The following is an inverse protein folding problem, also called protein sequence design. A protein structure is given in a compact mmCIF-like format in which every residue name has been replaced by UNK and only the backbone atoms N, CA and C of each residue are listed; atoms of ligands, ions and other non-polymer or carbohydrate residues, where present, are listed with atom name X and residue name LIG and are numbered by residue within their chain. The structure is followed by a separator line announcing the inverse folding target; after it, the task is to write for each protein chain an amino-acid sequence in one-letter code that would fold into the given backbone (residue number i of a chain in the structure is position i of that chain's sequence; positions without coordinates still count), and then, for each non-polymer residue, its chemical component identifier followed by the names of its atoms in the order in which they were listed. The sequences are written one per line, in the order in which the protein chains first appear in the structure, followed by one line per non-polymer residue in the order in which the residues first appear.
data_IF_792676357372
#
_entry.id   IF_792676357372
#
_cell.length_a   1.000
_cell.length_b   1.000
_cell.length_c   1.000
_cell.angle_alpha   90.00
_cell.angle_beta   90.00
_cell.angle_gamma   90.00
#
_symmetry.space_group_name_H-M   'P 1'
#
loop_
_entity.id
_entity.type
_entity.pdbx_description
1 polymer ?
#
# COMPACT_ATOMS: atom_id res chain seq x y z
N UNK A 1 -24.01 1.76 -15.40
CA UNK A 1 -23.51 2.24 -16.71
C UNK A 1 -23.04 0.92 -17.88
N UNK A 2 -23.54 0.97 -18.79
CA UNK A 2 -23.38 -0.71 -19.74
C UNK A 2 -21.98 -0.29 -20.48
N UNK A 3 -21.03 -1.28 -20.44
CA UNK A 3 -19.78 -1.22 -20.50
C UNK A 3 -19.67 -2.04 -22.21
N UNK A 4 -18.53 -1.55 -23.16
CA UNK A 4 -19.18 -1.92 -24.46
C UNK A 4 -17.55 -2.31 -24.68
N UNK A 5 -16.89 -3.80 -25.40
CA UNK A 5 -16.07 -4.04 -25.99
C UNK A 5 -15.21 -3.37 -27.32
N UNK A 6 -15.31 -2.41 -27.75
CA UNK A 6 -15.04 -1.55 -28.70
C UNK A 6 -13.66 -0.64 -28.15
N UNK A 7 -12.94 -0.30 -28.97
CA UNK A 7 -11.95 0.78 -29.16
C UNK A 7 -12.92 2.36 -28.58
N UNK A 8 -13.85 2.50 -29.55
CA UNK A 8 -14.38 3.51 -29.75
C UNK A 8 -15.56 4.04 -28.12
N UNK A 9 -15.59 3.01 -27.44
CA UNK A 9 -16.01 3.37 -25.89
C UNK A 9 -14.90 3.45 -25.08
N UNK A 10 -13.88 2.55 -25.47
CA UNK A 10 -12.95 3.44 -24.47
C UNK A 10 -12.66 4.63 -24.82
N UNK A 11 -11.97 4.82 -26.10
CA UNK A 11 -11.63 5.97 -26.20
C UNK A 11 -12.41 7.67 -25.86
N UNK A 12 -13.76 6.71 -25.57
CA UNK A 12 -15.14 8.20 -25.26
C UNK A 12 -15.20 8.26 -23.88
N UNK A 13 -14.70 7.13 -23.17
CA UNK A 13 -14.48 6.73 -21.51
C UNK A 13 -12.70 8.02 -21.31
N UNK A 14 -11.88 7.61 -22.12
CA UNK A 14 -10.83 8.68 -21.55
C UNK A 14 -11.09 9.88 -22.08
N UNK A 15 -11.54 10.55 -22.93
CA UNK A 15 -11.86 11.83 -23.50
C UNK A 15 -12.77 12.05 -22.45
N UNK A 16 -13.76 12.02 -21.34
CA UNK A 16 -14.46 12.51 -20.36
C UNK A 16 -13.53 12.15 -18.73
N UNK A 17 -12.57 11.29 -19.16
CA UNK A 17 -11.57 11.52 -17.92
C UNK A 17 -11.51 12.68 -17.24
N UNK A 18 -12.06 13.09 -15.92
CA UNK A 18 -11.10 14.03 -15.29
C UNK A 18 -9.33 14.05 -15.25
N UNK A 19 -9.10 13.09 -14.71
CA UNK A 19 -7.73 12.46 -14.81
C UNK A 19 -6.88 12.83 -16.06
N UNK A 20 -7.28 13.15 -16.91
CA UNK A 20 -6.55 12.47 -18.47
C UNK A 20 -5.30 13.32 -18.13
N UNK A 21 -5.90 14.30 -18.11
CA UNK A 21 -4.22 15.03 -17.95
C UNK A 21 -3.07 14.17 -17.05
N UNK A 22 -3.11 13.89 -16.29
CA UNK A 22 -2.24 13.73 -15.21
C UNK A 22 -1.29 12.43 -15.78
N UNK A 23 -2.17 11.62 -16.65
CA UNK A 23 -1.46 10.49 -17.48
C UNK A 23 0.33 11.28 -17.67
N UNK A 24 -0.11 12.67 -18.51
CA UNK A 24 1.28 13.54 -18.85
C UNK A 24 2.18 14.36 -17.74
N UNK A 25 1.88 13.74 -16.86
CA UNK A 25 3.06 14.01 -15.50
C UNK A 25 3.64 12.95 -15.02
N UNK A 26 3.40 11.78 -15.65
CA UNK A 26 4.08 10.69 -15.72
C UNK A 26 5.29 10.50 -16.72
N UNK A 27 6.80 9.59 -16.80
CA UNK A 27 7.40 9.19 -17.65
C UNK A 27 6.72 7.47 -17.33
N UNK A 28 6.31 7.38 -18.89
CA UNK A 28 5.60 6.19 -19.05
C UNK A 28 6.78 5.11 -19.56
N UNK A 29 7.09 4.09 -19.40
CA UNK A 29 8.04 3.14 -19.92
C UNK A 29 7.92 3.06 -21.38
N UNK A 30 9.08 3.05 -22.60
CA UNK A 30 8.60 2.63 -23.58
C UNK A 30 9.54 2.32 -24.25
N UNK A 31 9.61 1.14 -25.45
CA UNK A 31 10.25 0.45 -26.13
C UNK A 31 10.29 0.86 -27.51
N UNK A 32 11.33 1.17 -28.34
CA UNK A 32 10.86 1.12 -29.82
C UNK A 32 10.24 1.91 -30.15
N UNK A 33 10.51 3.21 -29.64
CA UNK A 33 9.42 5.14 -29.66
C UNK A 33 7.79 4.53 -29.47
N UNK A 34 7.17 3.51 -28.66
CA UNK A 34 6.10 3.29 -28.45
C UNK A 34 6.33 3.09 -26.80
N UNK A 35 5.16 3.81 -26.20
CA UNK A 35 4.99 3.91 -24.35
C UNK A 35 4.54 2.46 -24.54
N UNK A 36 4.53 1.56 -23.02
CA UNK A 36 3.78 0.60 -22.73
C UNK A 36 2.83 0.64 -21.89
N UNK A 37 2.24 -0.25 -21.90
CA UNK A 37 0.89 -0.42 -21.10
C UNK A 37 1.17 -1.06 -19.65
N UNK A 38 1.03 -0.32 -18.96
CA UNK A 38 1.96 -0.24 -17.62
C UNK A 38 1.70 -0.57 -16.42
N UNK A 39 0.67 -2.06 -15.88
CA UNK A 39 0.37 -2.44 -15.13
C UNK A 39 0.36 -3.46 -13.98
N UNK A 40 1.32 -2.30 -12.83
CA UNK A 40 2.46 -2.90 -12.07
C UNK A 40 2.43 -1.88 -11.05
N UNK A 41 1.10 -1.22 -10.72
CA UNK A 41 1.19 -0.24 -9.76
C UNK A 41 1.43 -1.12 -7.74
N UNK A 42 1.25 -2.15 -7.84
CA UNK A 42 1.07 -2.73 -7.08
C UNK A 42 2.15 -3.33 -6.49
N UNK A 43 3.32 -3.40 -7.79
CA UNK A 43 4.79 -3.39 -7.65
C UNK A 43 5.60 -2.07 -7.18
N UNK A 44 5.80 -1.36 -8.31
CA UNK A 44 6.55 0.15 -8.59
C UNK A 44 5.16 1.13 -8.88
N UNK A 45 5.03 2.39 -8.34
CA UNK A 45 4.36 3.54 -9.26
C UNK A 45 5.25 3.93 -10.19
N UNK A 46 4.79 4.75 -11.48
CA UNK A 46 5.63 5.53 -12.52
C UNK A 46 5.92 6.31 -11.85
N UNK A 47 7.54 7.35 -12.33
CA UNK A 47 8.13 8.27 -12.21
C UNK A 47 7.24 9.46 -12.12
N UNK A 48 6.95 10.57 -11.61
CA UNK A 48 6.59 11.30 -11.18
C UNK A 48 7.75 12.69 -12.25
N UNK A 49 7.22 13.51 -13.19
CA UNK A 49 7.85 14.39 -14.20
C UNK A 49 8.82 14.51 -13.03
N UNK A 50 8.27 15.73 -11.83
CA UNK A 50 8.42 16.86 -11.53
C UNK A 50 9.40 15.80 -9.85
N UNK A 51 9.63 14.73 -10.00
CA UNK A 51 10.38 14.18 -9.18
C UNK A 51 12.16 14.86 -9.51
N UNK A 52 12.53 14.53 -10.85
CA UNK A 52 13.82 15.31 -10.92
C UNK A 52 14.04 16.43 -10.76
N UNK A 53 13.13 17.65 -10.45
CA UNK A 53 13.40 19.03 -10.20
C UNK A 53 12.90 19.34 -8.62
N UNK A 54 12.35 18.44 -8.14
CA UNK A 54 12.33 18.40 -6.46
C UNK A 54 13.51 17.45 -5.75
N UNK A 55 14.13 16.65 -6.58
CA UNK A 55 15.56 15.96 -5.81
C UNK A 55 16.54 17.09 -6.14
N UNK A 56 16.60 17.90 -7.58
CA UNK A 56 17.70 18.83 -7.64
C UNK A 56 17.56 20.23 -6.83
N UNK A 57 16.61 20.78 -6.61
CA UNK A 57 16.45 21.39 -5.63
C UNK A 57 17.42 20.92 -4.23
N UNK A 58 16.66 19.87 -3.16
CA UNK A 58 18.03 19.46 -2.51
C UNK A 58 19.46 19.39 -2.74
N UNK A 59 19.73 18.95 -3.58
CA UNK A 59 20.46 18.49 -4.31
C UNK A 59 21.86 20.42 -4.65
N UNK A 60 20.47 21.02 -4.32
CA UNK A 60 21.20 22.70 -4.94
C UNK A 60 21.14 23.32 -3.28
N UNK A 61 20.70 23.40 -2.21
CA UNK A 61 20.16 23.55 -1.10
C UNK A 61 21.48 22.87 -0.54
N UNK A 62 21.87 21.75 -0.99
CA UNK A 62 23.17 20.92 0.15
C UNK A 62 23.94 21.46 -0.74
N UNK A 63 24.25 22.20 -1.63
CA UNK A 63 25.58 22.06 -2.28
C UNK A 63 26.04 23.96 -1.65
N UNK A 64 24.70 24.20 -1.38
CA UNK A 64 24.93 26.24 -1.09
C UNK A 64 25.03 26.18 0.52
N UNK A 65 24.80 25.62 0.92
CA UNK A 65 24.26 25.52 2.44
C UNK A 65 24.71 24.68 3.17
N UNK A 66 25.18 23.54 2.71
CA UNK A 66 25.55 22.00 3.53
C UNK A 66 24.52 21.51 4.70
N UNK A 67 24.96 21.89 6.08
CA UNK A 67 24.23 21.42 7.46
C UNK A 67 23.08 22.62 7.41
N UNK A 68 23.32 24.30 7.10
CA UNK A 68 22.59 25.13 7.36
C UNK A 68 21.69 24.84 6.30
N UNK A 69 20.89 24.24 5.33
CA UNK A 69 20.15 23.52 4.69
C UNK A 69 18.60 23.14 5.68
N UNK A 70 19.60 22.88 6.78
CA UNK A 70 18.12 22.60 7.84
C UNK A 70 17.18 23.54 8.27
N UNK A 71 17.47 24.68 8.13
CA UNK A 71 17.72 25.82 8.98
C UNK A 71 17.16 27.52 8.30
N UNK A 72 18.13 27.01 6.79
CA UNK A 72 18.09 28.07 6.02
C UNK A 72 18.00 27.88 5.04
N UNK A 73 17.28 26.85 4.06
CA UNK A 73 17.04 26.71 2.85
C UNK A 73 15.28 27.69 2.75
N UNK A 74 15.12 27.43 1.51
CA UNK A 74 13.96 28.10 1.41
C UNK A 74 12.44 27.45 1.63
N UNK A 75 12.97 25.85 1.56
CA UNK A 75 12.39 25.14 2.30
C UNK A 75 12.62 24.47 3.15
N UNK A 76 13.02 25.08 4.64
CA UNK A 76 13.82 24.30 5.90
C UNK A 76 13.54 22.82 6.18
N UNK A 77 14.51 22.00 5.79
CA UNK A 77 14.58 20.71 6.04
C UNK A 77 14.07 19.98 7.14
N UNK A 78 14.49 21.01 8.48
CA UNK A 78 13.93 20.57 9.63
C UNK A 78 12.36 20.30 9.89
N UNK A 79 11.40 21.59 9.04
CA UNK A 79 9.96 21.08 8.85
C UNK A 79 9.49 20.43 7.59
N UNK A 80 10.35 19.93 6.69
CA UNK A 80 10.31 19.35 5.43
C UNK A 80 9.72 18.46 5.64
N UNK A 81 9.36 17.53 6.75
CA UNK A 81 7.98 16.46 7.42
C UNK A 81 6.36 16.88 7.29
N UNK A 82 6.41 18.19 7.69
CA UNK A 82 5.02 19.04 7.65
C UNK A 82 4.34 19.00 6.41
N UNK A 83 5.24 19.11 5.36
CA UNK A 83 4.73 19.16 3.87
C UNK A 83 4.15 17.80 3.58
N UNK A 84 4.53 16.45 3.85
CA UNK A 84 3.91 15.22 3.78
C UNK A 84 2.64 14.82 4.60
N UNK A 85 2.60 15.28 5.49
CA UNK A 85 2.15 14.34 6.65
C UNK A 85 0.18 14.84 5.90
N UNK A 86 0.07 16.22 5.56
CA UNK A 86 -1.07 16.90 5.71
C UNK A 86 -1.97 15.84 4.32
N UNK A 87 -1.72 15.70 2.73
CA UNK A 87 -1.62 15.25 2.04
C UNK A 87 -2.17 13.47 1.94
N UNK A 88 -0.96 13.02 3.14
CA UNK A 88 -0.81 11.79 2.73
C UNK A 88 -1.93 11.36 4.52
N UNK A 89 -2.52 12.64 4.79
CA UNK A 89 -3.26 11.94 6.21
C UNK A 89 -4.92 12.05 5.52
N UNK A 90 -5.07 12.47 4.64
CA UNK A 90 -5.89 12.41 3.22
C UNK A 90 -6.90 11.24 2.86
N UNK A 91 -5.09 10.91 2.15
CA UNK A 91 -4.92 9.32 1.60
C UNK A 91 -5.70 8.21 2.44
N UNK A 92 -4.96 7.75 3.62
CA UNK A 92 -5.44 7.22 4.15
C UNK A 92 -6.49 7.69 5.38
N UNK A 93 -7.17 8.80 5.45
CA UNK A 93 -7.99 8.83 6.41
C UNK A 93 -7.88 8.94 8.07
N UNK A 94 -6.69 10.03 8.40
CA UNK A 94 -6.81 9.91 9.61
C UNK A 94 -6.23 11.74 9.93
N UNK A 95 -5.63 11.70 10.99
CA UNK A 95 -5.18 13.29 11.59
C UNK A 95 -4.01 13.93 10.96
N UNK A 96 -3.60 14.93 10.31
CA UNK A 96 -2.51 14.51 9.91
C UNK A 96 -0.85 14.62 11.28
N UNK A 97 -1.42 14.96 12.22
CA UNK A 97 -0.26 14.39 13.20
C UNK A 97 -0.12 12.87 13.75
N UNK A 98 -0.92 12.10 13.50
CA UNK A 98 -1.26 10.67 13.35
C UNK A 98 -0.31 9.70 12.31
N UNK A 99 0.12 10.63 11.45
CA UNK A 99 1.08 10.26 10.35
C UNK A 99 2.68 10.89 10.24
N UNK A 100 3.76 9.94 10.23
CA UNK A 100 4.91 10.36 9.89
C UNK A 100 5.56 9.03 9.40
N UNK A 101 5.99 9.90 8.54
CA UNK A 101 7.02 9.36 7.25
C UNK A 101 8.50 9.27 7.77
N UNK A 102 8.78 7.73 7.53
CA UNK A 102 10.32 7.30 8.11
C UNK A 102 10.31 6.08 7.62
N UNK A 103 11.99 5.64 7.16
CA UNK A 103 12.43 4.66 7.45
C UNK A 103 11.79 3.96 6.12
N UNK A 104 11.74 2.34 6.08
CA UNK A 104 11.31 1.34 5.14
C UNK A 104 9.90 0.61 5.97
N UNK A 105 9.17 -0.01 4.95
CA UNK A 105 7.94 -0.46 5.49
C UNK A 105 8.57 -1.37 6.82
N UNK A 106 9.35 -2.49 6.44
CA UNK A 106 9.67 -3.95 7.22
C UNK A 106 10.17 -3.08 8.92
N UNK A 107 11.26 -1.53 8.57
CA UNK A 107 11.62 -1.24 9.89
C UNK A 107 10.30 -0.70 10.66
N UNK A 108 9.61 0.17 9.89
CA UNK A 108 8.71 0.62 10.63
C UNK A 108 7.38 -0.49 11.20
N UNK A 109 7.08 -1.78 10.31
CA UNK A 109 6.75 -2.85 11.23
C UNK A 109 7.07 -3.58 12.53
N UNK A 110 9.13 -3.38 12.74
CA UNK A 110 8.82 -3.62 13.89
C UNK A 110 9.20 -2.83 14.66
N UNK A 111 9.15 -1.58 14.85
CA UNK A 111 8.92 -0.45 15.52
C UNK A 111 7.91 -0.40 16.18
N UNK A 112 6.46 -0.57 15.52
CA UNK A 112 5.27 -0.88 15.59
C UNK A 112 5.09 -1.66 16.67
N UNK A 113 5.82 -3.20 16.40
CA UNK A 113 5.55 -4.37 17.08
C UNK A 113 6.34 -4.69 18.87
N UNK A 114 7.36 -3.52 18.27
CA UNK A 114 7.87 -3.20 19.86
C UNK A 114 6.83 -2.33 20.90
N UNK A 115 6.18 -1.43 19.89
CA UNK A 115 5.26 -0.91 20.70
C UNK A 115 4.04 -1.52 21.24
N UNK A 116 3.38 -2.22 20.09
CA UNK A 116 1.89 -2.61 20.29
C UNK A 116 2.27 -4.29 20.31
N UNK A 117 3.04 -5.31 19.88
CA UNK A 117 2.65 -6.53 20.86
C UNK A 117 3.74 -6.89 21.76
N UNK A 118 3.00 -6.42 22.82
CA UNK A 118 3.09 -6.44 24.20
C UNK A 118 2.78 -7.97 24.72
N UNK A 119 2.70 -8.98 24.75
CA UNK A 119 2.64 -10.47 25.11
C UNK A 119 2.68 -10.15 27.46
N UNK A 120 1.45 -10.92 27.92
CA UNK A 120 1.34 -10.55 29.40
C UNK A 120 0.43 -11.67 29.27
N UNK A 121 0.95 -12.51 30.01
CA UNK A 121 0.31 -13.66 30.79
C UNK A 121 -0.27 -14.81 29.59
N UNK A 122 -1.62 -15.18 29.42
CA UNK A 122 -2.33 -15.77 28.01
C UNK A 122 -2.61 -15.01 26.81
N UNK A 123 -2.11 -13.55 27.26
CA UNK A 123 -1.95 -13.06 25.67
C UNK A 123 -0.89 -12.69 25.51
N UNK A 124 -0.54 -13.75 24.53
CA UNK A 124 0.93 -13.62 23.50
C UNK A 124 0.85 -14.24 22.50
N UNK A 125 -0.67 -14.18 21.79
CA UNK A 125 -0.81 -14.70 20.59
C UNK A 125 -0.86 -13.61 19.57
N UNK A 126 -0.53 -14.12 18.11
CA UNK A 126 -0.42 -12.65 17.08
C UNK A 126 -1.83 -13.64 15.81
N UNK A 127 -2.43 -13.03 15.58
CA UNK A 127 -3.36 -13.87 14.60
C UNK A 127 -2.90 -12.25 13.34
N UNK A 128 -3.09 -13.13 12.29
CA UNK A 128 -2.40 -13.12 11.11
C UNK A 128 -3.26 -13.78 9.55
N UNK A 129 -3.15 -13.32 8.45
CA UNK A 129 -3.34 -13.80 7.36
C UNK A 129 -2.33 -14.87 6.91
N UNK A 130 -2.92 -16.13 6.57
CA UNK A 130 -1.81 -17.11 6.16
C UNK A 130 -1.40 -16.96 5.06
N UNK A 131 -0.07 -16.96 4.72
CA UNK A 131 0.70 -16.71 3.37
C UNK A 131 0.94 -15.29 3.49
N UNK A 132 1.03 -14.14 4.44
CA UNK A 132 1.14 -12.84 4.59
C UNK A 132 2.56 -12.65 3.87
N UNK A 133 2.52 -11.59 3.64
CA UNK A 133 4.06 -11.14 2.84
C UNK A 133 5.32 -11.89 3.59
N UNK A 134 6.44 -11.90 2.52
CA UNK A 134 7.66 -12.90 3.64
C UNK A 134 8.29 -12.50 4.81
N UNK A 135 8.32 -10.53 4.82
CA UNK A 135 8.59 -9.80 5.43
C UNK A 135 8.03 -9.60 6.22
N UNK A 136 6.78 -9.91 6.16
CA UNK A 136 5.69 -9.92 7.95
C UNK A 136 5.51 -11.14 8.49
N UNK A 137 5.86 -11.82 7.45
CA UNK A 137 5.82 -13.40 8.48
C UNK A 137 7.03 -13.45 9.26
N UNK A 138 8.28 -13.30 8.32
CA UNK A 138 9.32 -13.32 9.16
C UNK A 138 9.87 -12.22 10.55
N UNK A 139 9.23 -11.08 10.10
CA UNK A 139 9.00 -9.94 11.44
C UNK A 139 8.28 -10.75 12.63
N UNK A 140 6.92 -11.46 12.46
CA UNK A 140 6.38 -11.55 13.43
C UNK A 140 7.00 -12.60 14.05
N UNK A 141 7.57 -13.68 13.18
CA UNK A 141 8.16 -14.73 13.92
C UNK A 141 9.40 -14.45 14.72
N UNK A 142 10.25 -13.58 14.29
CA UNK A 142 11.37 -12.75 15.31
C UNK A 142 11.23 -12.23 16.20
N UNK A 143 9.87 -11.39 16.48
CA UNK A 143 9.19 -10.87 17.46
C UNK A 143 8.70 -11.96 18.51
N UNK A 144 8.58 -13.19 18.21
CA UNK A 144 7.29 -14.05 18.90
C UNK A 144 8.44 -14.80 19.81
N UNK A 145 9.60 -15.17 18.90
CA UNK A 145 10.99 -15.80 19.06
C UNK A 145 11.71 -14.39 20.72
N UNK A 146 11.53 -13.32 19.94
CA UNK A 146 12.08 -12.45 20.83
C UNK A 146 11.39 -12.58 22.23
N UNK A 147 10.25 -12.98 22.54
CA UNK A 147 9.48 -13.08 23.82
C UNK A 147 9.60 -14.09 24.36
N UNK A 148 10.65 -15.07 23.72
CA UNK A 148 10.65 -16.48 24.10
C UNK A 148 9.17 -17.78 24.02
N UNK A 149 8.43 -16.83 22.96
CA UNK A 149 7.63 -17.90 22.31
C UNK A 149 7.59 -18.73 21.20
N UNK A 150 7.11 -20.12 21.18
CA UNK A 150 7.53 -20.41 19.87
C UNK A 150 6.33 -19.92 19.11
N UNK A 151 6.69 -19.75 17.70
CA UNK A 151 5.83 -19.09 16.41
C UNK A 151 4.76 -20.09 15.91
N UNK A 152 4.82 -21.45 16.05
CA UNK A 152 3.99 -22.44 15.59
C UNK A 152 2.64 -22.54 17.07
N UNK A 153 2.99 -22.12 18.20
CA UNK A 153 1.99 -21.73 19.30
C UNK A 153 1.12 -20.38 18.87
N UNK A 154 2.30 -19.67 18.94
CA UNK A 154 2.19 -17.77 18.85
C UNK A 154 1.61 -17.63 18.23
N UNK A 155 1.84 -17.97 16.66
CA UNK A 155 0.81 -17.28 15.29
C UNK A 155 -0.40 -18.03 14.68
N UNK A 156 -1.03 -17.56 14.91
CA UNK A 156 -2.72 -17.90 14.37
C UNK A 156 -2.66 -17.29 12.84
N UNK A 157 -2.90 -18.23 12.47
CA UNK A 157 -2.91 -17.88 10.66
C UNK A 157 -4.41 -17.80 10.30
N UNK A 158 -4.86 -17.18 9.74
CA UNK A 158 -6.36 -17.79 8.93
C UNK A 158 -6.05 -17.83 7.79
N UNK A 159 -6.97 -19.17 7.02
CA UNK A 159 -6.54 -19.81 5.80
C UNK A 159 -7.69 -19.95 4.99
N UNK A 160 -7.66 -19.46 3.28
CA UNK A 160 -9.25 -19.61 3.09
C UNK A 160 -9.66 -21.06 3.44
N UNK A 161 -10.83 -21.38 2.67
CA UNK A 161 -11.37 -22.51 2.73
C UNK A 161 -10.63 -23.42 1.61
N UNK A 162 -10.70 -25.21 1.91
CA UNK A 162 -9.93 -25.95 0.74
C UNK A 162 -10.78 -25.44 -0.28
N UNK A 163 -10.19 -25.55 -1.43
CA UNK A 163 -10.58 -25.00 -2.77
C UNK A 163 -11.21 -23.68 -2.97
N UNK A 164 -10.79 -22.29 -2.14
CA UNK A 164 -10.74 -21.04 -2.57
C UNK A 164 -9.63 -20.46 -2.37
N UNK A 165 -9.48 -19.47 -2.86
CA UNK A 165 -8.53 -18.26 -3.00
C UNK A 165 -8.48 -17.08 -2.02
N UNK A 166 -9.34 -16.99 -1.64
CA UNK A 166 -9.87 -15.86 -0.37
C UNK A 166 -10.45 -16.19 0.81
N UNK A 167 -9.80 -15.61 1.70
CA UNK A 167 -10.37 -15.86 3.30
C UNK A 167 -11.79 -15.18 3.40
N UNK A 168 -12.82 -16.25 3.81
CA UNK A 168 -13.99 -15.57 4.44
C UNK A 168 -14.43 -15.09 5.65
N UNK A 169 -14.73 -13.74 5.44
CA UNK A 169 -14.44 -12.75 6.21
C UNK A 169 -15.48 -13.12 7.79
N UNK A 170 -16.40 -14.16 8.10
CA UNK A 170 -17.21 -15.01 8.55
C UNK A 170 -16.13 -15.72 9.45
N UNK A 171 -15.30 -16.25 8.61
CA UNK A 171 -13.88 -17.20 9.76
C UNK A 171 -13.04 -16.77 10.38
N UNK A 172 -12.17 -15.38 9.79
CA UNK A 172 -11.60 -14.88 10.48
C UNK A 172 -12.31 -14.27 11.62
N UNK A 173 -13.70 -13.82 11.65
CA UNK A 173 -14.44 -13.02 12.68
C UNK A 173 -14.49 -14.02 14.17
N UNK A 174 -14.92 -15.60 13.65
CA UNK A 174 -15.13 -16.12 14.00
C UNK A 174 -13.58 -16.45 14.80
N UNK A 175 -12.92 -16.60 14.44
CA UNK A 175 -10.85 -17.13 14.95
C UNK A 175 -11.01 -15.70 15.89
N UNK A 176 -10.89 -14.65 15.59
CA UNK A 176 -10.89 -13.36 16.81
C UNK A 176 -11.65 -13.76 17.91
N UNK A 177 -12.88 -13.99 17.85
CA UNK A 177 -14.13 -14.44 18.74
C UNK A 177 -13.32 -15.67 19.29
N UNK A 178 -12.53 -16.99 19.50
CA UNK A 178 -12.42 -18.13 19.51
C UNK A 178 -10.95 -18.00 20.67
N UNK A 179 -10.07 -16.93 19.97
CA UNK A 179 -9.03 -17.05 20.68
C UNK A 179 -9.11 -15.45 21.52
N UNK A 180 -10.75 -14.86 21.99
CA UNK A 180 -9.89 -13.82 22.31
C UNK A 180 -9.31 -13.74 23.48
N UNK A 181 -8.88 -14.27 24.24
CA UNK A 181 -8.44 -14.59 25.84
C UNK A 181 -7.23 -14.61 25.79
N UNK A 182 -6.54 -15.23 24.38
CA UNK A 182 -5.14 -15.12 23.97
C UNK A 182 -4.60 -14.10 22.80
N UNK A 183 -5.21 -13.74 22.38
CA UNK A 183 -4.53 -12.59 21.21
C UNK A 183 -4.21 -11.25 22.35
N UNK A 184 -2.76 -11.28 22.39
CA UNK A 184 -2.14 -9.61 22.33
C UNK A 184 -2.35 -8.95 20.88
N UNK A 185 -1.97 -9.45 19.67
CA UNK A 185 -1.93 -8.34 18.94
C UNK A 185 -3.16 -8.90 17.14
N UNK A 186 -3.63 -8.35 16.92
CA UNK A 186 -3.97 -8.54 15.18
C UNK A 186 -3.08 -7.69 14.21
N UNK A 187 -2.46 -8.60 13.40
CA UNK A 187 -2.09 -8.06 12.22
C UNK A 187 -2.33 -7.96 11.03
N UNK A 188 -2.47 -7.75 9.99
CA UNK A 188 -3.32 -7.96 8.91
C UNK A 188 -2.61 -7.00 7.33
N UNK A 189 -2.92 -7.83 6.40
CA UNK A 189 -2.55 -7.19 5.39
C UNK A 189 -4.08 -6.16 5.04
N UNK A 190 -3.68 -4.73 4.90
CA UNK A 190 -4.92 -4.37 4.23
C UNK A 190 -5.80 -4.72 3.27
N UNK A 191 -4.76 -5.27 2.02
CA UNK A 191 -5.16 -5.92 0.97
C UNK A 191 -4.15 -7.08 0.95
N UNK A 192 -4.70 -8.37 0.74
CA UNK A 192 -3.47 -9.63 0.43
C UNK A 192 -3.27 -8.95 -1.25
N UNK A 193 -1.71 -9.02 -0.59
CA UNK A 193 -0.93 -9.01 -2.19
C UNK A 193 -1.35 -10.00 -2.98
N UNK A 194 -1.42 -11.41 -3.29
CA UNK A 194 -1.45 -12.13 -4.33
C UNK A 194 -2.98 -12.19 -4.50
N UNK A 195 -3.86 -12.11 -3.66
CA UNK A 195 -5.07 -12.26 -4.33
C UNK A 195 -6.12 -11.04 -4.80
N UNK A 196 -5.48 -9.56 -4.26
CA UNK A 196 -6.05 -8.70 -4.21
C UNK A 196 -6.85 -8.61 -3.30
N UNK A 197 -7.42 -9.43 -2.16
CA UNK A 197 -8.92 -9.22 -1.60
C UNK A 197 -8.26 -8.03 -0.29
N UNK A 198 -9.49 -7.14 -0.37
CA UNK A 198 -9.38 -6.01 0.45
C UNK A 198 -9.90 -6.84 1.95
N UNK A 199 -9.81 -7.09 3.57
CA UNK A 199 -10.09 -7.33 4.20
C UNK A 199 -11.13 -6.08 4.93
N UNK A 200 -11.59 -6.56 5.77
CA UNK A 200 -13.01 -5.39 6.36
C UNK A 200 -11.93 -5.29 7.86
N UNK A 201 -11.12 -4.00 7.24
CA UNK A 201 -10.46 -3.61 8.54
C UNK A 201 -10.89 -3.02 9.75
N UNK A 202 -12.48 -2.61 9.40
CA UNK A 202 -13.32 -1.88 10.91
C UNK A 202 -14.00 -3.02 11.21
N UNK A 203 -14.29 -3.65 10.69
CA UNK A 203 -15.11 -5.12 11.78
C UNK A 203 -14.06 -5.98 12.31
N UNK A 204 -12.65 -5.86 11.51
CA UNK A 204 -11.30 -6.85 12.37
C UNK A 204 -10.99 -5.46 13.58
N UNK A 205 -11.04 -4.88 13.48
CA UNK A 205 -10.89 -3.48 14.82
C UNK A 205 -11.80 -3.73 15.77
N UNK A 206 -12.91 -3.29 15.77
CA UNK A 206 -14.04 -3.48 16.56
C UNK A 206 -13.73 -4.49 17.44
N UNK A 207 -14.31 -5.89 16.46
CA UNK A 207 -13.99 -6.91 17.35
C UNK A 207 -12.58 -7.61 17.90
N UNK A 208 -11.23 -7.18 17.46
CA UNK A 208 -10.06 -7.41 17.99
C UNK A 208 -9.57 -6.76 19.39
N UNK A 209 -10.21 -5.32 18.90
CA UNK A 209 -10.40 -4.55 20.19
C UNK A 209 -11.94 -5.18 21.72
N UNK A 210 -12.41 -5.27 21.09
CA UNK A 210 -13.72 -6.08 22.23
C UNK A 210 -12.96 -7.06 22.76
N UNK A 211 -12.24 -8.20 22.28
CA UNK A 211 -11.55 -9.31 22.81
C UNK A 211 -10.14 -8.58 23.15
N UNK A 212 -9.93 -7.31 23.45
CA UNK A 212 -8.92 -6.61 24.20
C UNK A 212 -7.00 -6.79 23.55
N UNK A 213 -7.07 -7.15 21.92
CA UNK A 213 -6.59 -7.30 21.48
C UNK A 213 -5.70 -5.69 20.56
N UNK A 214 -4.39 -5.74 20.51
CA UNK A 214 -3.87 -4.59 19.57
C UNK A 214 -4.27 -4.60 18.34
N UNK A 215 -4.43 -3.60 17.07
CA UNK A 215 -4.78 -3.85 15.98
C UNK A 215 -3.94 -3.77 15.09
N UNK A 216 -3.20 -3.77 13.96
CA UNK A 216 -2.41 -3.19 13.17
C UNK A 216 -2.62 -3.49 11.69
N UNK A 217 -2.49 -2.99 10.85
CA UNK A 217 -2.32 -3.09 9.50
C UNK A 217 -1.26 -2.78 8.46
N UNK A 218 -0.92 -3.83 7.92
CA UNK A 218 0.18 -3.74 6.53
C UNK A 218 -0.52 -2.91 5.69
N UNK A 219 -0.39 -1.77 4.88
CA UNK A 219 -1.27 -1.35 4.19
C UNK A 219 -0.39 -0.66 2.89
N UNK A 220 0.70 -1.69 2.45
CA UNK A 220 1.29 -1.44 1.36
C UNK A 220 0.75 -1.91 0.37
N UNK A 221 -0.35 -2.52 0.18
CA UNK A 221 -1.17 -2.33 -0.85
C UNK A 221 -2.56 -1.74 -0.78
N UNK A 222 -3.02 -1.24 0.06
CA UNK A 222 -4.05 -0.37 0.30
C UNK A 222 -4.02 0.74 0.21
N UNK A 223 -3.09 1.67 0.68
CA UNK A 223 -2.66 2.61 0.73
C UNK A 223 -2.21 3.32 -0.68
N UNK A 224 -3.35 4.95 -1.34
CA UNK A 224 -3.05 4.74 -2.55
C UNK A 224 -4.36 4.07 -3.65
N UNK A 225 -4.78 2.86 -3.18
CA UNK A 225 -5.28 1.88 -3.52
C UNK A 225 -6.72 2.26 -3.48
N UNK A 226 -7.17 1.91 -2.47
CA UNK A 226 -8.60 1.99 -1.83
C UNK A 226 -8.62 3.39 -0.79
N UNK A 227 -10.11 3.68 -0.56
CA UNK A 227 -10.34 4.42 0.69
C UNK A 227 -10.05 4.16 2.16
N UNK A 228 -9.52 4.72 2.77
CA UNK A 228 -9.24 4.12 4.07
C UNK A 228 -9.46 5.28 4.98
N UNK A 229 -10.10 4.66 6.43
CA UNK A 229 -10.49 5.83 7.52
C UNK A 229 -10.15 4.97 8.77
N UNK A 230 -8.47 5.56 8.77
CA UNK A 230 -7.94 5.08 10.26
C UNK A 230 -8.01 5.34 11.35
N UNK A 231 -8.38 6.57 11.63
CA UNK A 231 -8.74 7.25 12.68
C UNK A 231 -10.16 7.02 13.15
N UNK A 232 -11.31 7.32 11.89
CA UNK A 232 -12.97 6.49 12.33
C UNK A 232 -13.01 5.29 12.48
N UNK A 233 -12.00 4.32 12.10
CA UNK A 233 -12.33 3.09 12.52
C UNK A 233 -11.56 2.38 13.89
N UNK A 234 -10.34 3.69 14.24
CA UNK A 234 -10.28 3.47 15.67
C UNK A 234 -8.99 2.53 15.58
N UNK A 235 -7.81 2.31 14.29
CA UNK A 235 -6.75 1.75 14.27
C UNK A 235 -5.88 1.91 15.57
N UNK A 236 -5.49 1.05 15.50
CA UNK A 236 -4.21 1.51 16.60
C UNK A 236 -2.29 1.85 15.73
N UNK A 237 -2.39 1.13 15.14
CA UNK A 237 -1.34 1.65 13.90
C UNK A 237 -1.50 0.92 12.82
N UNK A 238 -0.81 1.38 11.80
CA UNK A 238 -0.89 0.63 10.24
C UNK A 238 0.87 1.24 9.57
N UNK A 239 1.44 0.74 8.82
CA UNK A 239 2.34 1.20 7.84
C UNK A 239 1.94 0.76 6.48
N UNK A 240 3.12 1.31 5.70
CA UNK A 240 3.13 1.12 4.47
C UNK A 240 4.00 1.46 3.43
N UNK A 241 3.95 0.77 2.38
CA UNK A 241 5.06 1.65 1.75
C UNK A 241 5.06 2.66 0.74
N UNK A 242 5.45 3.69 0.10
CA UNK A 242 5.01 4.68 -0.70
C UNK A 242 5.34 4.78 -2.30
N UNK A 243 6.23 3.83 -2.34
CA UNK A 243 6.66 3.30 -3.70
C UNK A 243 5.85 2.93 -4.71
N UNK A 244 4.96 2.06 -4.71
CA UNK A 244 3.71 1.48 -5.25
C UNK A 244 2.72 2.34 -5.56
N UNK A 245 1.18 2.31 -5.36
CA UNK A 245 0.54 3.29 -5.25
C UNK A 245 0.37 4.48 -5.44
N UNK A 246 1.27 5.08 -4.22
CA UNK A 246 1.89 6.57 -4.27
C UNK A 246 3.13 6.76 -4.77
N UNK A 247 3.69 6.18 -5.78
CA UNK A 247 4.56 6.90 -7.20
C UNK A 247 5.61 7.44 -6.37
N UNK A 248 6.00 7.12 -5.24
CA UNK A 248 7.35 7.80 -4.49
C UNK A 248 8.56 7.28 -5.37
N UNK A 249 8.93 6.62 -6.07
CA UNK A 249 10.06 6.02 -6.19
C UNK A 249 10.60 4.68 -5.83
N UNK A 250 11.31 4.18 -6.56
CA UNK A 250 12.16 2.55 -5.96
C UNK A 250 12.99 2.90 -4.59
N UNK A 251 12.21 1.89 -3.46
CA UNK A 251 12.88 2.25 -2.14
C UNK A 251 12.52 3.11 -1.24
N UNK A 252 11.85 4.40 -1.62
CA UNK A 252 11.08 5.53 -0.94
C UNK A 252 10.61 4.98 0.22
N UNK A 253 10.91 6.31 1.08
CA UNK A 253 10.63 6.49 2.29
C UNK A 253 9.03 5.85 2.77
N UNK A 254 9.00 5.02 3.84
CA UNK A 254 7.91 4.38 4.22
C UNK A 254 6.96 5.43 5.01
N UNK A 255 6.27 4.73 5.21
CA UNK A 255 5.12 6.27 6.48
C UNK A 255 4.64 5.17 7.47
N UNK A 256 4.27 5.87 8.59
CA UNK A 256 3.62 4.58 9.68
C UNK A 256 2.51 6.10 10.50
N UNK A 257 1.08 5.21 10.58
CA UNK A 257 0.29 5.50 11.45
C UNK A 257 0.17 5.11 12.65
N UNK A 258 -0.37 5.72 13.60
CA UNK A 258 -0.38 5.65 14.77
C UNK A 258 -1.49 6.50 15.74
N UNK A 259 -2.48 5.94 16.44
CA UNK A 259 -3.52 6.76 16.52
C UNK A 259 -3.53 7.22 17.84
N UNK A 260 -3.57 9.21 17.60
CA UNK A 260 -3.28 9.91 18.36
C UNK A 260 -3.55 9.61 20.27
N UNK A 261 -4.04 8.62 20.50
CA UNK A 261 -4.38 8.40 21.76
C UNK A 261 -2.98 7.66 22.21
N UNK A 262 -2.29 7.73 21.80
CA UNK A 262 -1.11 6.69 22.01
C UNK A 262 0.27 8.28 21.70
N UNK A 263 0.35 8.87 21.63
CA UNK A 263 0.78 10.13 21.26
C UNK A 263 1.39 10.56 22.67
N UNK A 264 0.73 10.83 24.21
CA UNK A 264 0.83 11.34 25.09
C UNK A 264 1.07 9.90 26.23
N UNK A 265 1.14 9.20 25.64
CA UNK A 265 0.88 8.01 26.69
C UNK A 265 2.24 7.78 27.30
N UNK A 266 2.40 7.94 28.42
CA UNK A 266 4.14 7.53 29.41
C UNK A 266 4.52 5.82 29.32
N UNK A 267 3.30 5.38 29.48
CA UNK A 267 3.56 3.58 29.24
C UNK A 267 4.16 3.16 28.03
N UNK A 268 3.67 3.83 26.44
CA UNK A 268 4.14 3.64 25.41
C UNK A 268 5.53 3.12 25.17
N UNK A 269 6.08 2.07 24.60
CA UNK A 269 7.24 1.70 24.79
C UNK A 269 7.45 1.94 23.20
N UNK A 270 8.91 2.50 23.26
CA UNK A 270 9.33 2.38 21.68
C UNK A 270 10.78 2.48 21.70
N UNK A 271 11.31 2.21 21.05
CA UNK A 271 13.01 2.16 20.51
C UNK A 271 13.12 4.01 20.07
N UNK A 272 13.81 4.46 20.97
CA UNK A 272 13.70 5.89 20.66
C UNK A 272 15.35 6.43 19.77
N UNK A 273 14.72 7.48 19.22
CA UNK A 273 15.45 8.21 18.75
C UNK A 273 16.03 9.58 18.44
N UNK A 274 17.01 10.37 17.80
CA UNK A 274 17.25 11.47 17.89
C UNK A 274 15.76 12.49 17.29
N UNK A 275 15.42 12.22 16.52
CA UNK A 275 14.50 12.87 15.59
C UNK A 275 13.17 12.86 16.10
N UNK A 276 13.08 11.89 16.96
CA UNK A 276 11.62 11.84 17.69
C UNK A 276 11.71 12.28 19.14
N UNK A 277 12.48 13.10 19.29
CA UNK A 277 12.71 13.89 20.59
C UNK A 277 12.18 15.20 20.20
N UNK A 278 11.69 16.21 21.20
CA UNK A 278 10.86 17.13 21.37
C UNK A 278 11.49 18.04 20.83
N UNK A 279 11.19 19.03 19.64
CA UNK A 279 11.51 19.95 18.60
C UNK A 279 12.03 21.14 19.70
N UNK A 280 11.86 21.47 20.56
CA UNK A 280 12.14 22.94 21.01
C UNK A 280 13.67 22.54 21.78
N UNK A 281 13.69 21.32 22.26
CA UNK A 281 14.75 21.12 23.03
C UNK A 281 15.63 20.05 22.72
N UNK A 282 15.29 19.74 21.62
CA UNK A 282 16.52 18.32 20.87
C UNK A 282 17.97 18.96 20.52
N UNK A 283 18.28 20.22 20.60
CA UNK A 283 19.10 20.84 20.43
C UNK A 283 20.38 20.85 21.96
N UNK A 284 19.62 20.87 22.58
CA UNK A 284 20.16 21.48 24.43
C UNK A 284 20.86 19.74 24.90
N UNK A 285 20.40 18.95 23.59
CA UNK A 285 20.85 17.46 24.14
C UNK A 285 21.29 16.69 26.02
N UNK A 286 19.54 16.91 26.33
CA UNK A 286 19.15 16.32 27.84
C UNK A 286 19.27 15.19 27.60
N UNK A 287 19.54 14.78 28.46
CA UNK A 287 19.45 13.57 28.88
C UNK A 287 18.27 12.72 29.03
N UNK A 288 17.50 11.71 28.74
CA UNK A 288 16.25 10.90 29.01
C UNK A 288 15.38 11.14 27.24
N UNK A 289 14.27 11.04 27.11
CA UNK A 289 13.95 10.85 25.98
C UNK A 289 12.21 11.39 26.22
N UNK A 290 12.39 12.64 25.20
CA UNK A 290 11.20 13.40 25.53
C UNK A 290 10.64 13.00 24.20
N UNK A 291 9.27 12.09 23.81
CA UNK A 291 8.83 12.39 22.45
C UNK A 291 8.27 12.85 22.27
N UNK A 292 8.48 13.57 20.93
CA UNK A 292 7.29 14.32 20.40
C UNK A 292 5.96 14.08 20.69
N UNK A 293 4.91 14.82 20.83
CA UNK A 293 3.93 14.34 21.23
C UNK A 293 2.52 13.97 19.91
N UNK A 294 2.93 13.07 18.90
CA UNK A 294 2.37 13.25 17.60
C UNK A 294 3.10 11.47 16.97
N UNK A 295 3.11 10.87 16.08
CA UNK A 295 3.35 10.02 15.19
C UNK A 295 4.87 10.33 14.82
N UNK A 296 5.41 11.21 14.58
CA UNK A 296 7.08 11.84 14.70
C UNK A 296 7.47 11.54 15.98
N UNK A 297 6.91 11.16 17.30
CA UNK A 297 7.80 10.71 18.12
C UNK A 297 8.30 9.08 18.19
N UNK A 298 8.14 8.33 16.72
CA UNK A 298 8.21 7.14 16.85
C UNK A 298 9.82 7.46 15.90
N UNK A 299 9.86 8.83 15.32
CA UNK A 299 11.14 8.98 14.33
C UNK A 299 12.58 8.66 14.88
N UNK A 300 13.48 7.42 14.25
CA UNK A 300 14.64 7.27 14.91
C UNK A 300 15.94 8.35 14.30
N UNK A 301 15.64 8.74 13.32
CA UNK A 301 17.52 9.30 12.80
C UNK A 301 16.66 10.38 11.77
N UNK A 302 17.28 11.71 11.50
CA UNK A 302 17.48 12.52 10.38
C UNK A 302 16.83 12.41 9.25
N UNK A 303 15.67 13.05 8.54
CA UNK A 303 14.82 12.55 7.49
C UNK A 303 15.89 12.14 6.12
N UNK A 304 15.53 11.67 5.85
CA UNK A 304 16.27 10.77 4.41
C UNK A 304 15.89 11.86 3.07
N UNK A 305 16.37 12.98 3.35
CA UNK A 305 16.07 14.40 2.16
C UNK A 305 15.26 14.12 1.04
N UNK A 306 16.19 13.53 0.22
CA UNK A 306 16.32 12.84 -1.09
C UNK A 306 14.91 12.05 -1.26
N UNK A 307 14.48 11.23 -0.36
CA UNK A 307 13.75 10.23 -0.31
C UNK A 307 12.03 11.14 -0.22
N UNK A 308 12.36 11.74 0.71
CA UNK A 308 11.31 13.18 0.91
C UNK A 308 11.08 13.72 0.08
N UNK A 309 11.85 14.24 -0.91
CA UNK A 309 11.50 15.21 -1.80
C UNK A 309 10.82 14.39 -3.15
N UNK A 310 11.34 13.47 -3.44
CA UNK A 310 10.72 12.46 -3.97
C UNK A 310 9.13 11.97 -3.72
N UNK A 311 9.30 11.47 -2.35
CA UNK A 311 7.50 11.26 -1.93
C UNK A 311 6.99 12.30 -1.89
N UNK A 312 7.37 13.78 -1.86
CA UNK A 312 6.89 15.25 -1.78
C UNK A 312 6.30 15.47 -3.41
N UNK A 313 7.06 15.17 -4.37
CA UNK A 313 6.91 15.29 -5.68
C UNK A 313 5.88 14.19 -6.34
N UNK A 314 5.29 12.98 -5.74
CA UNK A 314 4.22 12.16 -5.69
C UNK A 314 3.28 12.57 -5.30
N UNK A 315 3.18 13.06 -3.67
CA UNK A 315 2.17 13.47 -3.10
C UNK A 315 1.40 14.32 -4.06
N UNK A 316 2.17 16.20 -4.07
CA UNK A 316 1.35 16.34 -5.16
C UNK A 316 1.07 16.49 -6.17
N UNK A 317 1.09 15.85 -6.83
CA UNK A 317 0.31 14.81 -8.01
C UNK A 317 -1.21 14.69 -7.49
N UNK A 318 -0.97 13.56 -6.07
CA UNK A 318 -2.73 13.17 -5.79
C UNK A 318 -3.18 14.41 -5.14
N UNK A 319 -2.70 15.55 -4.77
CA UNK A 319 -3.01 16.24 -4.22
C UNK A 319 -3.79 17.46 -5.23
N UNK A 320 -3.34 17.42 -6.46
CA UNK A 320 -4.10 17.99 -7.40
C UNK A 320 -5.08 17.47 -8.23
N UNK A 321 -4.67 15.87 -8.00
CA UNK A 321 -5.84 14.97 -8.93
C UNK A 321 -7.00 14.63 -8.03
N UNK A 322 -6.94 15.31 -6.74
CA UNK A 322 -8.12 14.98 -5.69
C UNK A 322 -7.97 13.44 -5.49
N UNK A 323 -7.95 13.09 -4.03
CA UNK A 323 -8.41 11.38 -3.68
C UNK A 323 -9.50 11.11 -4.38
N UNK A 324 -10.23 11.98 -3.89
CA UNK A 324 -12.11 11.15 -4.41
C UNK A 324 -12.07 11.16 -6.25
N UNK A 325 -11.53 11.82 -6.63
CA UNK A 325 -11.18 11.79 -8.36
C UNK A 325 -11.14 10.23 -8.71
N UNK A 326 -9.54 10.15 -7.67
CA UNK A 326 -8.51 8.95 -7.94
C UNK A 326 -9.45 8.13 -7.70
N UNK A 327 -10.23 7.79 -6.67
CA UNK A 327 -11.06 6.87 -6.18
C UNK A 327 -12.17 6.33 -7.12
N UNK A 328 -12.83 7.21 -8.16
CA UNK A 328 -13.98 7.12 -8.50
C UNK A 328 -13.63 6.62 -9.96
N UNK A 329 -12.46 7.33 -10.81
CA UNK A 329 -11.56 6.66 -11.24
C UNK A 329 -11.14 5.07 -11.15
N UNK A 330 -10.35 4.81 -9.93
CA UNK A 330 -10.14 3.96 -9.61
C UNK A 330 -11.42 2.45 -9.74
N UNK A 331 -12.32 2.81 -9.19
CA UNK A 331 -13.54 1.72 -9.64
C UNK A 331 -14.24 1.87 -11.15
N UNK A 332 -14.31 2.93 -11.84
CA UNK A 332 -14.44 2.30 -13.23
C UNK A 332 -13.63 1.88 -14.25
N UNK A 333 -11.83 2.07 -13.76
CA UNK A 333 -11.27 1.55 -14.42
C UNK A 333 -10.91 -0.07 -14.19
N UNK A 334 -11.42 -0.50 -12.82
CA UNK A 334 -11.38 -1.75 -12.82
C UNK A 334 -12.47 -2.36 -12.78
N UNK A 335 -13.87 -1.80 -13.20
CA UNK A 335 -14.83 -2.70 -13.18
C UNK A 335 -15.14 -2.74 -15.15
N UNK A 336 -14.09 -1.58 -15.51
CA UNK A 336 -13.88 -1.92 -17.21
C UNK A 336 -13.05 -2.90 -17.11
N UNK A 337 -11.96 -3.10 -16.50
CA UNK A 337 -11.15 -4.08 -16.69
C UNK A 337 -11.92 -5.54 -16.34
N UNK A 338 -12.32 -5.68 -15.35
CA UNK A 338 -13.33 -6.71 -15.43
C UNK A 338 -13.76 -7.73 -15.92
N UNK A 339 -14.89 -6.31 -16.87
CA UNK A 339 -16.00 -6.64 -17.84
C UNK A 339 -15.35 -7.07 -19.39
N UNK A 340 -14.08 -6.68 -19.94
CA UNK A 340 -12.77 -6.73 -20.98
C UNK A 340 -12.51 -8.45 -20.25
N UNK A 341 -11.99 -9.01 -19.61
CA UNK A 341 -11.51 -9.99 -18.95
C UNK A 341 -12.49 -11.32 -19.19
N UNK A 342 -14.18 -10.91 -18.61
CA UNK A 342 -14.85 -11.39 -19.33
C UNK A 342 -15.39 -12.02 -20.25
N UNK A 343 -15.26 -10.80 -21.42
CA UNK A 343 -15.68 -10.73 -22.75
C UNK A 343 -14.37 -11.76 -23.55
N UNK A 344 -12.92 -11.82 -22.66
CA UNK A 344 -11.77 -12.56 -23.25
C UNK A 344 -12.33 -14.26 -23.05
N UNK A 345 -12.67 -14.50 -21.82
CA UNK A 345 -12.48 -15.67 -21.25
C UNK A 345 -13.87 -16.59 -21.93
N UNK A 346 -15.23 -15.73 -21.49
CA UNK A 346 -16.21 -15.87 -22.90
C UNK A 346 -15.96 -16.20 -24.37
N UNK A 347 -15.34 -15.73 -24.74
CA UNK A 347 -14.32 -16.19 -26.07
C UNK A 347 -13.98 -17.50 -26.54
N UNK A 348 -13.56 -17.78 -25.08
CA UNK A 348 -13.00 -19.35 -25.38
C UNK A 348 -14.15 -20.45 -25.14
N UNK A 349 -13.41 -21.72 -26.13
CA UNK A 349 -14.31 -22.72 -25.56
C UNK A 349 -14.31 -23.83 -24.35
N UNK A 350 -13.57 -23.36 -23.71
CA UNK A 350 -13.50 -23.34 -22.16
C UNK A 350 -12.73 -22.24 -21.34
N UNK A 351 -12.96 -22.20 -20.55
CA UNK A 351 -12.86 -20.89 -19.20
C UNK A 351 -11.14 -21.22 -19.10
N UNK A 352 -10.54 -20.12 -19.65
CA UNK A 352 -9.28 -20.11 -19.62
C UNK A 352 -8.19 -19.04 -18.19
N UNK A 353 -8.77 -18.73 -17.85
CA UNK A 353 -8.78 -17.95 -16.60
C UNK A 353 -9.70 -18.12 -15.76
N UNK A 354 -9.39 -18.09 -14.43
CA UNK A 354 -9.98 -18.41 -13.41
C UNK A 354 -9.67 -17.35 -12.50
N UNK A 355 -10.60 -16.31 -11.75
CA UNK A 355 -10.47 -15.02 -10.78
C UNK A 355 -10.07 -15.67 -9.49
N UNK A 356 -8.43 -14.86 -8.78
CA UNK A 356 -8.73 -15.05 -7.41
C UNK A 356 -9.12 -14.23 -6.92
N UNK A 357 -8.98 -12.93 -7.14
CA UNK A 357 -9.78 -11.82 -6.45
C UNK A 357 -10.95 -11.88 -6.86
N UNK A 358 -11.69 -11.20 -5.49
CA UNK A 358 -13.33 -11.20 -5.19
C UNK A 358 -13.92 -10.20 -6.36
N UNK A 359 -14.64 -10.54 -6.95
CA UNK A 359 -15.48 -9.55 -7.62
C UNK A 359 -16.34 -8.84 -6.83
N UNK A 360 -17.30 -8.68 -5.76
CA UNK A 360 -17.92 -7.85 -4.94
C UNK A 360 -16.59 -6.39 -5.08
N UNK A 361 -17.08 -5.28 -5.51
CA UNK A 361 -16.77 -3.86 -5.34
C UNK A 361 -16.21 -3.36 -4.38
N UNK A 362 -16.45 -3.75 -3.05
CA UNK A 362 -15.96 -3.64 -1.95
C UNK A 362 -14.74 -4.52 -1.16
N UNK A 363 -14.12 -5.44 -1.82
CA UNK A 363 -13.34 -6.70 -1.04
C UNK A 363 -12.16 -6.34 -2.88
N UNK A 364 -11.96 -5.49 -3.51
CA UNK A 364 -11.13 -5.09 -4.07
C UNK A 364 -10.79 -3.94 -4.42
N UNK A 365 -9.49 -3.37 -4.87
CA UNK A 365 -8.89 -2.12 -5.15
C UNK A 365 -9.00 -2.31 -6.65
N UNK A 366 -7.66 -2.06 -7.34
CA UNK A 366 -7.02 -2.00 -8.47
C UNK A 366 -6.60 -3.09 -9.50
N UNK A 367 -6.60 -3.78 -8.29
CA UNK A 367 -5.53 -5.39 -8.28
C UNK A 367 -6.59 -6.44 -9.42
N UNK A 368 -6.52 -7.08 -10.47
CA UNK A 368 -6.92 -8.29 -10.51
C UNK A 368 -6.07 -9.26 -10.78
N UNK A 369 -6.02 -10.27 -10.38
CA UNK A 369 -4.99 -11.55 -10.17
C UNK A 369 -5.97 -12.81 -10.72
N UNK A 370 -5.21 -13.18 -11.86
CA UNK A 370 -5.92 -14.34 -12.59
C UNK A 370 -4.88 -15.65 -12.55
N UNK A 371 -5.59 -16.23 -12.24
CA UNK A 371 -4.97 -17.91 -12.44
C UNK A 371 -4.83 -18.24 -13.80
N UNK A 372 -4.16 -18.80 -14.22
CA UNK A 372 -4.02 -19.38 -16.37
C UNK A 372 -4.42 -20.53 -16.39
N UNK A 373 -5.44 -21.31 -16.29
CA UNK A 373 -5.34 -22.19 -16.12
C UNK A 373 -4.57 -23.37 -17.27
N UNK A 374 -4.14 -22.72 -18.32
CA UNK A 374 -3.07 -23.17 -19.52
C UNK A 374 -2.42 -22.19 -20.19
N UNK A 375 -1.32 -22.83 -20.40
CA UNK A 375 -0.08 -21.57 -20.79
C UNK A 375 0.44 -20.68 -20.38
N UNK A 376 -0.35 -20.27 -18.89
CA UNK A 376 -0.14 -18.77 -18.31
C UNK A 376 1.65 -17.92 -18.52
N UNK A 377 2.72 -19.16 -18.23
CA UNK A 377 3.98 -18.68 -18.29
C UNK A 377 4.06 -17.99 -19.81
N UNK A 378 3.63 -18.65 -21.07
CA UNK A 378 4.03 -18.22 -22.11
C UNK A 378 3.16 -17.08 -22.54
N UNK A 379 1.73 -16.83 -22.16
CA UNK A 379 0.84 -15.81 -22.14
C UNK A 379 1.59 -14.32 -21.57
N UNK A 380 2.36 -15.11 -20.23
CA UNK A 380 3.12 -13.67 -19.89
C UNK A 380 3.92 -13.47 -20.31
N UNK A 381 5.00 -13.85 -21.19
CA UNK A 381 5.88 -13.86 -21.68
C UNK A 381 5.78 -13.43 -23.40
N UNK A 382 4.55 -13.50 -23.83
CA UNK A 382 4.19 -12.87 -24.97
C UNK A 382 3.21 -11.59 -24.72
N UNK A 383 2.66 -11.15 -23.36
CA UNK A 383 2.51 -9.97 -22.85
C UNK A 383 3.33 -8.78 -23.21
N UNK A 384 4.69 -10.01 -22.17
CA UNK A 384 5.39 -8.69 -21.86
C UNK A 384 5.96 -8.54 -22.97
N UNK A 385 6.68 -8.89 -23.97
CA UNK A 385 7.09 -8.80 -25.66
C UNK A 385 5.92 -7.85 -26.56
N UNK A 386 5.17 -7.66 -25.80
CA UNK A 386 3.99 -6.52 -26.92
C UNK A 386 4.20 -5.55 -26.08
N UNK A 387 4.98 -5.15 -25.17
CA UNK A 387 5.24 -4.21 -24.34
C UNK A 387 4.01 -4.07 -23.01
N UNK A 388 3.49 -4.92 -22.86
CA UNK A 388 1.83 -4.80 -21.77
C UNK A 388 2.66 -5.42 -20.52
N UNK A 389 3.28 -4.60 -19.55
CA UNK A 389 3.82 -5.19 -18.43
C UNK A 389 3.02 -5.55 -16.94
N UNK A 390 2.90 -6.27 -16.94
CA UNK A 390 2.37 -7.23 -15.92
C UNK A 390 3.19 -8.20 -14.58
N UNK A 391 2.68 -8.63 -13.64
CA UNK A 391 3.28 -9.30 -12.89
C UNK A 391 3.12 -10.64 -13.05
N UNK A 392 3.72 -11.44 -12.41
CA UNK A 392 3.80 -12.89 -12.67
C UNK A 392 4.51 -13.82 -11.47
N UNK A 393 2.93 -14.43 -10.98
CA UNK A 393 3.57 -15.27 -9.93
C UNK A 393 3.50 -16.80 -9.75
N UNK A 394 4.61 -17.41 -9.53
CA UNK A 394 4.56 -18.95 -9.69
C UNK A 394 2.98 -19.67 -8.35
N UNK A 395 2.52 -20.16 -9.39
CA UNK A 395 2.79 -21.59 -10.08
C UNK A 395 2.03 -20.64 -11.65
N UNK A 396 0.71 -19.78 -11.27
CA UNK A 396 0.13 -20.11 -12.65
C UNK A 396 -0.38 -18.43 -12.72
N UNK A 397 0.07 -17.66 -11.75
CA UNK A 397 -0.48 -16.02 -11.78
C UNK A 397 -0.25 -14.70 -12.61
N UNK A 398 -1.26 -14.68 -13.02
CA UNK A 398 -0.80 -12.90 -13.75
C UNK A 398 -1.65 -11.93 -12.75
N UNK A 399 -0.82 -10.69 -12.38
CA UNK A 399 -1.54 -9.77 -11.58
C UNK A 399 -1.38 -8.37 -12.72
N UNK A 400 -2.94 -8.12 -12.60
CA UNK A 400 -3.02 -6.64 -13.13
C UNK A 400 -3.44 -5.52 -12.34
N UNK A 401 -2.85 -4.62 -12.34
CA UNK A 401 -3.24 -3.27 -11.41
C UNK A 401 -2.82 -1.97 -11.88
N UNK A 402 -3.85 -1.57 -13.01
CA UNK A 402 -4.09 -0.50 -13.50
C UNK A 402 -4.20 0.74 -12.39
N UNK A 403 -3.54 1.55 -12.59
CA UNK A 403 -3.48 3.14 -11.70
C UNK A 403 -4.23 4.30 -12.40
N UNK A 404 -5.53 4.57 -11.61
CA UNK A 404 -6.05 5.83 -12.19
C UNK A 404 -5.50 7.21 -12.68
N UNK A 405 -3.95 7.53 -12.09
CA UNK A 405 -3.31 8.45 -12.60
C UNK A 405 -2.82 8.49 -14.27
N UNK A 406 -2.66 7.33 -14.25
CA UNK A 406 -2.20 7.42 -15.64
C UNK A 406 -2.15 5.91 -16.50
N UNK A 407 -2.96 5.12 -16.16
CA UNK A 407 -3.77 4.14 -16.67
C UNK A 407 -5.13 4.83 -17.41
N UNK A 408 -5.46 4.20 -18.90
CA UNK A 408 -6.62 4.02 -19.35
C UNK A 408 -7.40 3.58 -19.89
N UNK A 409 -8.59 3.79 -19.94
CA UNK A 409 -9.73 2.43 -20.53
C UNK A 409 -8.85 1.60 -22.21
N UNK A 410 -8.73 3.07 -22.90
CA UNK A 410 -8.28 2.38 -24.38
C UNK A 410 -7.10 1.32 -23.61
N UNK A 411 -5.90 1.62 -22.67
CA UNK A 411 -4.75 0.75 -22.36
C UNK A 411 -5.79 -0.92 -22.18
N UNK A 412 -7.01 -0.90 -21.08
CA UNK A 412 -7.58 -1.73 -20.73
C UNK A 412 -8.23 -2.57 -21.76
N UNK A 413 -8.48 -1.89 -22.91
CA UNK A 413 -9.10 -2.61 -24.27
C UNK A 413 -8.10 -2.87 -24.98
N UNK A 414 -7.21 -2.35 -25.04
CA UNK A 414 -5.64 -3.23 -25.82
C UNK A 414 -5.26 -4.06 -25.02
N UNK A 415 -5.15 -4.14 -23.94
CA UNK A 415 -4.67 -5.48 -22.89
C UNK A 415 -5.79 -7.19 -23.18
N UNK A 416 -7.17 -6.67 -23.43
CA UNK A 416 -8.12 -7.57 -24.03
C UNK A 416 -8.00 -7.86 -25.46
N UNK A 417 -7.38 -7.31 -26.23
CA UNK A 417 -7.33 -7.28 -27.30
C UNK A 417 -6.28 -8.04 -27.65
N UNK A 418 -5.15 -7.85 -26.95
CA UNK A 418 -3.71 -8.27 -27.31
C UNK A 418 -3.88 -10.08 -26.88
N UNK A 419 -4.70 -10.07 -25.43
CA UNK A 419 -4.41 -11.44 -24.68
C UNK A 419 -5.43 -12.01 -25.72
N UNK A 420 -6.81 -11.84 -26.56
CA UNK A 420 -7.51 -12.82 -27.38
C UNK A 420 -6.44 -13.07 -28.38
N UNK A 421 -5.93 -12.08 -29.14
CA UNK A 421 -5.00 -12.88 -30.36
C UNK A 421 -4.38 -13.76 -29.67
N UNK A 422 -3.47 -13.76 -28.43
CA UNK A 422 -2.36 -14.41 -27.64
C UNK A 422 -3.07 -16.00 -27.57
N UNK A 423 -4.42 -16.17 -26.97
CA UNK A 423 -4.94 -17.11 -27.39
C UNK A 423 -5.31 -18.22 -28.07
N UNK A 424 -5.70 -17.29 -29.27
CA UNK A 424 -5.93 -17.79 -30.66
C UNK A 424 -5.07 -18.31 -30.97
N UNK A 425 -3.65 -17.68 -30.52
CA UNK A 425 -2.56 -18.36 -31.39
C UNK A 425 -2.29 -20.18 -30.51
#
# INVERSE_FOLDING_TARGET
MQFQPSLAFAQQRDSVDPLKSFRQQFIIPSANGKENVYFLGNSLGLQPKRTKDRLQTILNDWAAHGVEAFFGADEPWMDYHDQLTTPLSKVVGCLPHEVTVMNNLSVNLHLMLVSFYRPQGKRYKILCEAKAFPSDQYMMETHVKHHGFDPADAIIEVKPRDGEHTIRNEDLLQIIVQHREELALVLFGGINYYSGQVFDMQTITQLAKQAGAKVGFDLAHAAGNIELKLHDWNVDFACWCNYKYLNSGPGAVAAAYVHERYHTDPSMQRFAGWWGYEKATRFQMEQGFKPIQSAEGWQLGTPAMLLYASHLAALQVVEEAGWENINQKRKLLTEYLWYILDEVNSSQKQPIIEFITPRNENEHGCQVSMNMLQRGKEIYAELMKQGFYVDWREPSVIRLAPVPLYNTFEEVWKFGEALKKILAS
#
